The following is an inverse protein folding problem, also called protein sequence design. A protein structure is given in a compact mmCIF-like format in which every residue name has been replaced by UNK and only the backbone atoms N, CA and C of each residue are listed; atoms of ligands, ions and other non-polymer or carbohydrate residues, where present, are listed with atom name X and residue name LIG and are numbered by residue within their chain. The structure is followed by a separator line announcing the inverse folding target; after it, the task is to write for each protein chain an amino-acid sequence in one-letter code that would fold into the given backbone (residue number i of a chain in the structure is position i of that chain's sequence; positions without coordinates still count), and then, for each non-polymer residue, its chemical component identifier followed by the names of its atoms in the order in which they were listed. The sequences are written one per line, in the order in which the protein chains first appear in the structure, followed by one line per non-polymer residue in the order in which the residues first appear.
data_IF_480226590664
#
_entry.id   IF_480226590664
#
_cell.length_a   1.000
_cell.length_b   1.000
_cell.length_c   1.000
_cell.angle_alpha   90.00
_cell.angle_beta   90.00
_cell.angle_gamma   90.00
#
_symmetry.space_group_name_H-M   'P 1'
#
loop_
_entity.id
_entity.type
_entity.pdbx_description
1 polymer ?
#
# COMPACT_ATOMS: atom_id res chain seq x y z
N UNK A 1 3.73 13.43 -27.01
CA UNK A 1 5.06 13.76 -25.87
C UNK A 1 6.09 13.20 -26.75
N UNK A 2 5.86 12.20 -27.25
CA UNK A 2 7.56 11.50 -27.29
C UNK A 2 8.47 12.47 -28.32
N UNK A 3 7.84 12.78 -29.09
CA UNK A 3 8.81 13.62 -30.14
C UNK A 3 9.31 15.16 -29.92
N UNK A 4 8.56 15.93 -29.06
CA UNK A 4 9.02 16.72 -27.42
C UNK A 4 10.74 15.86 -26.72
N UNK A 5 10.13 14.80 -26.38
CA UNK A 5 11.32 14.45 -25.63
C UNK A 5 12.46 13.64 -26.33
N UNK A 6 12.19 13.74 -27.78
CA UNK A 6 13.19 12.85 -28.09
C UNK A 6 13.37 13.60 -29.40
N UNK A 7 14.02 14.77 -30.09
CA UNK A 7 14.22 15.52 -31.11
C UNK A 7 14.64 15.00 -32.22
N UNK A 8 15.05 13.58 -31.94
CA UNK A 8 16.08 13.05 -33.58
C UNK A 8 15.23 11.72 -33.58
N UNK A 9 13.72 11.98 -32.86
CA UNK A 9 12.74 10.61 -33.78
C UNK A 9 12.39 10.76 -34.59
N UNK A 10 12.22 9.26 -35.26
CA UNK A 10 12.39 8.59 -37.12
C UNK A 10 13.43 9.61 -37.78
N UNK A 11 14.32 10.02 -37.21
CA UNK A 11 15.86 10.23 -37.87
C UNK A 11 16.98 9.30 -37.33
N UNK A 12 17.13 9.26 -36.20
CA UNK A 12 18.06 8.14 -35.82
C UNK A 12 17.75 7.68 -34.88
N UNK A 13 16.52 8.11 -33.70
CA UNK A 13 15.91 6.99 -32.94
C UNK A 13 14.42 6.47 -33.77
N UNK A 14 14.59 5.09 -34.21
CA UNK A 14 13.44 4.62 -34.55
C UNK A 14 12.48 4.59 -34.19
N UNK A 15 11.08 4.63 -34.28
CA UNK A 15 9.94 4.84 -33.91
C UNK A 15 9.43 3.41 -33.44
N UNK A 16 9.93 2.34 -33.61
CA UNK A 16 9.06 1.33 -33.48
C UNK A 16 9.94 0.88 -32.44
N UNK A 17 11.58 1.40 -32.14
CA UNK A 17 12.59 0.81 -30.94
C UNK A 17 11.83 1.26 -29.64
N UNK A 18 11.41 3.17 -29.77
CA UNK A 18 10.40 3.42 -28.41
C UNK A 18 9.33 2.78 -28.47
N UNK A 19 8.44 2.40 -29.30
CA UNK A 19 6.99 1.92 -28.97
C UNK A 19 7.88 -0.05 -28.74
N UNK A 20 8.40 -0.49 -29.15
CA UNK A 20 8.72 -1.44 -28.20
C UNK A 20 8.99 -1.43 -26.75
N UNK A 21 9.95 -0.59 -26.88
CA UNK A 21 10.29 0.07 -25.09
C UNK A 21 9.56 0.34 -24.27
N UNK A 22 8.55 1.16 -24.75
CA UNK A 22 6.99 1.43 -24.28
C UNK A 22 6.85 0.45 -24.14
N UNK A 23 6.25 -0.76 -24.46
CA UNK A 23 5.28 -1.70 -24.25
C UNK A 23 6.10 -2.95 -22.96
N UNK A 24 7.25 -2.35 -23.45
CA UNK A 24 8.00 -3.61 -22.26
C UNK A 24 8.45 -2.38 -21.34
N UNK A 25 8.14 -1.68 -21.04
CA UNK A 25 8.38 -0.45 -19.89
C UNK A 25 6.84 -1.19 -18.67
N UNK A 26 6.10 -1.17 -19.51
CA UNK A 26 4.43 -1.35 -19.08
C UNK A 26 4.26 -2.33 -18.40
N UNK A 27 5.07 -3.15 -18.72
CA UNK A 27 5.24 -4.25 -18.04
C UNK A 27 6.01 -5.44 -16.54
N UNK A 28 7.01 -4.21 -17.07
CA UNK A 28 8.46 -4.47 -16.32
C UNK A 28 8.84 -2.71 -15.86
N UNK A 29 8.96 -2.72 -14.25
CA UNK A 29 8.77 -1.65 -13.61
C UNK A 29 10.85 -0.94 -13.58
N UNK A 30 11.59 -2.12 -13.78
CA UNK A 30 13.08 -1.66 -13.96
C UNK A 30 12.91 -0.80 -15.39
N UNK A 31 12.16 -1.11 -16.46
CA UNK A 31 12.51 -0.52 -17.72
C UNK A 31 11.32 0.55 -17.80
N UNK A 32 10.65 0.58 -17.10
CA UNK A 32 9.95 1.81 -16.75
C UNK A 32 10.83 3.07 -16.36
N UNK A 33 11.40 2.95 -15.52
CA UNK A 33 12.18 3.81 -14.74
C UNK A 33 13.46 4.18 -15.75
N UNK A 34 14.22 3.33 -16.60
CA UNK A 34 14.98 3.29 -17.77
C UNK A 34 13.84 4.42 -18.63
N UNK A 35 12.96 3.64 -19.53
CA UNK A 35 12.05 4.74 -20.47
C UNK A 35 11.75 5.95 -19.94
N UNK A 36 11.04 6.31 -18.55
CA UNK A 36 10.81 7.76 -18.26
C UNK A 36 12.19 8.35 -18.46
N UNK A 37 13.47 7.98 -17.96
CA UNK A 37 14.78 8.92 -18.35
C UNK A 37 14.91 9.01 -19.55
N UNK A 38 15.24 7.98 -20.49
CA UNK A 38 15.92 8.23 -21.62
C UNK A 38 14.88 8.65 -22.51
N UNK A 39 13.42 8.34 -22.47
CA UNK A 39 12.66 8.09 -23.83
C UNK A 39 11.64 9.28 -22.88
N UNK A 40 11.22 10.05 -21.91
CA UNK A 40 10.44 10.83 -21.40
C UNK A 40 11.20 11.89 -20.94
N UNK A 41 12.30 12.36 -20.76
CA UNK A 41 13.15 13.24 -20.14
C UNK A 41 12.50 13.10 -18.49
N UNK A 42 11.87 12.35 -17.75
CA UNK A 42 11.42 12.62 -16.68
C UNK A 42 12.70 12.04 -15.21
N UNK A 43 12.79 12.66 -14.38
CA UNK A 43 14.09 12.18 -13.14
C UNK A 43 12.75 11.09 -12.60
N UNK A 44 13.60 10.02 -12.52
CA UNK A 44 12.78 9.19 -11.35
C UNK A 44 13.78 8.51 -10.23
N UNK A 45 13.52 8.02 -9.67
CA UNK A 45 14.46 7.78 -8.00
C UNK A 45 14.83 6.12 -8.25
N UNK A 46 16.20 6.22 -8.45
CA UNK A 46 16.57 4.63 -8.64
C UNK A 46 15.71 2.97 -8.58
N UNK A 47 14.39 3.57 -7.31
CA UNK A 47 14.28 2.56 -6.75
C UNK A 47 13.48 1.73 -8.19
N UNK A 48 13.74 0.45 -8.17
CA UNK A 48 13.09 -0.36 -8.80
C UNK A 48 11.63 -0.63 -7.96
N UNK A 49 10.57 -0.20 -8.35
CA UNK A 49 9.50 -0.89 -6.95
C UNK A 49 9.07 -1.99 -8.05
N UNK A 50 8.91 -2.80 -6.88
CA UNK A 50 8.42 -4.44 -7.31
C UNK A 50 6.91 -4.08 -7.53
N UNK A 51 6.16 -3.89 -7.45
CA UNK A 51 4.65 -3.50 -7.81
C UNK A 51 4.67 -2.19 -8.88
N UNK A 52 4.04 -2.15 -10.17
CA UNK A 52 3.43 -0.98 -10.43
C UNK A 52 2.13 -0.07 -9.94
N UNK A 53 2.53 0.72 -10.35
CA UNK A 53 1.51 1.54 -8.96
C UNK A 53 -0.22 1.57 -9.99
N UNK A 54 -0.20 1.56 -11.11
CA UNK A 54 -1.08 1.70 -11.73
C UNK A 54 -1.56 0.34 -11.79
N UNK A 55 -1.04 -1.10 -11.42
CA UNK A 55 -1.99 -2.54 -11.03
C UNK A 55 -2.59 -2.28 -9.58
N UNK A 56 -2.06 -1.60 -8.65
CA UNK A 56 -2.24 -1.70 -7.11
C UNK A 56 -3.43 -0.21 -7.18
N UNK A 57 -3.76 0.81 -8.03
CA UNK A 57 -4.49 1.72 -8.17
C UNK A 57 -5.92 0.89 -8.73
N UNK A 58 -5.79 -0.17 -9.84
CA UNK A 58 -6.78 -0.69 -10.31
C UNK A 58 -7.46 -1.62 -9.67
N UNK A 59 -6.70 -1.97 -8.26
CA UNK A 59 -6.90 -2.87 -6.93
C UNK A 59 -7.92 -2.06 -5.74
N UNK A 60 -8.21 -0.71 -5.97
CA UNK A 60 -8.67 0.17 -5.07
C UNK A 60 -10.31 -0.43 -5.50
N UNK A 61 -11.07 -0.55 -4.00
CA UNK A 61 -12.77 -0.76 -4.15
C UNK A 61 -13.36 -0.18 -2.96
N UNK A 62 -14.29 0.43 -2.80
CA UNK A 62 -14.57 0.28 -1.38
C UNK A 62 -15.20 -0.98 -0.84
N UNK A 63 -14.66 -0.88 0.75
CA UNK A 63 -15.11 -1.88 1.12
C UNK A 63 -15.60 -1.53 2.93
N UNK A 64 -16.67 -2.16 2.99
CA UNK A 64 -17.03 -1.88 4.64
C UNK A 64 -16.54 -3.12 5.33
N UNK A 65 -16.10 -2.55 6.82
CA UNK A 65 -15.97 -3.91 8.26
C UNK A 65 -17.01 -4.50 8.39
N UNK A 66 -18.94 -4.30 7.78
CA UNK A 66 -19.74 -4.43 7.46
C UNK A 66 -20.20 -5.68 6.75
N UNK A 67 -19.41 -5.54 5.47
CA UNK A 67 -19.03 -6.51 4.21
C UNK A 67 -18.48 -7.87 4.59
N UNK A 68 -17.28 -7.54 5.43
CA UNK A 68 -16.87 -8.73 6.21
C UNK A 68 -17.19 -9.28 7.35
N UNK A 69 -17.94 -9.11 7.66
CA UNK A 69 -18.43 -9.74 9.00
C UNK A 69 -18.96 -11.15 8.61
N UNK A 70 -18.32 -12.04 9.79
CA UNK A 70 -18.55 -13.21 9.65
C UNK A 70 -17.55 -13.75 8.40
N UNK A 71 -16.47 -13.44 7.31
CA UNK A 71 -15.97 -14.50 6.76
C UNK A 71 -15.10 -14.60 7.38
N UNK A 72 -14.28 -16.04 7.02
CA UNK A 72 -12.88 -16.20 6.79
C UNK A 72 -11.94 -15.27 6.58
N UNK A 73 -11.10 -15.00 7.69
CA UNK A 73 -9.65 -14.46 7.35
C UNK A 73 -8.13 -14.77 7.80
N UNK A 74 -7.28 -14.26 7.27
CA UNK A 74 -6.32 -14.17 7.81
C UNK A 74 -5.13 -13.07 8.29
N UNK A 75 -5.36 -13.11 9.45
CA UNK A 75 -4.46 -12.04 10.40
C UNK A 75 -2.87 -11.89 9.90
N UNK A 76 -2.49 -10.59 9.76
CA UNK A 76 -0.92 -10.07 9.70
C UNK A 76 -0.62 -9.42 10.55
N UNK A 77 0.33 -9.15 11.66
CA UNK A 77 0.61 -8.61 12.62
C UNK A 77 2.41 -8.33 12.59
N UNK A 78 2.53 -6.97 12.29
CA UNK A 78 3.77 -6.26 12.55
C UNK A 78 3.43 -5.07 13.56
N UNK A 79 4.32 -5.56 14.73
CA UNK A 79 4.91 -4.85 16.02
C UNK A 79 5.88 -3.85 15.78
N UNK A 80 5.79 -2.53 15.96
CA UNK A 80 6.97 -2.00 15.91
C UNK A 80 6.67 -1.64 17.55
N UNK A 81 7.55 -0.39 18.01
CA UNK A 81 8.17 0.03 19.53
C UNK A 81 7.78 1.47 19.64
N UNK A 82 8.88 2.06 18.90
CA UNK A 82 8.79 3.69 19.07
C UNK A 82 8.98 4.32 17.74
N UNK A 83 9.60 4.03 16.95
CA UNK A 83 9.84 4.45 15.58
C UNK A 83 8.95 4.69 14.28
N UNK A 84 8.47 3.08 14.04
CA UNK A 84 7.66 2.76 13.17
C UNK A 84 6.60 2.49 13.49
N UNK A 85 5.14 2.43 12.34
CA UNK A 85 4.16 2.17 12.52
C UNK A 85 4.00 0.58 12.89
N UNK A 86 2.88 0.29 14.08
CA UNK A 86 2.35 -0.37 13.75
C UNK A 86 1.39 -1.45 13.06
N UNK A 87 1.16 -2.45 12.68
CA UNK A 87 0.42 -2.81 11.95
C UNK A 87 -0.50 -3.96 11.87
N UNK A 88 -1.44 -4.28 12.10
CA UNK A 88 -2.41 -5.46 11.97
C UNK A 88 -3.20 -5.44 10.52
N UNK A 89 -3.13 -6.61 9.70
CA UNK A 89 -4.03 -6.18 8.37
C UNK A 89 -4.34 -7.52 8.19
N UNK A 90 -5.84 -7.77 8.09
CA UNK A 90 -6.89 -8.81 7.71
C UNK A 90 -6.73 -9.16 5.93
N UNK A 91 -6.66 -10.39 5.74
CA UNK A 91 -6.77 -10.64 4.33
C UNK A 91 -7.87 -11.45 4.41
N UNK A 92 -9.04 -11.08 3.62
CA UNK A 92 -10.18 -12.18 3.32
C UNK A 92 -9.83 -12.68 1.66
N UNK A 93 -10.04 -13.79 1.75
CA UNK A 93 -9.61 -14.76 0.18
C UNK A 93 -11.41 -14.74 -0.33
N UNK A 94 -11.22 -15.14 -1.27
CA UNK A 94 -12.59 -14.59 -2.38
C UNK A 94 -13.15 -16.02 -2.31
N UNK A 95 -14.47 -15.32 -2.04
CA UNK A 95 -15.52 -16.45 -1.84
C UNK A 95 -15.67 -17.12 -2.93
N UNK A 96 -15.54 -17.14 -4.54
CA UNK A 96 -15.83 -17.52 -5.81
C UNK A 96 -14.80 -16.97 -6.36
N UNK A 97 -15.12 -17.29 -7.95
CA UNK A 97 -14.59 -16.41 -9.51
C UNK A 97 -14.14 -15.04 -9.19
N UNK A 98 -15.66 -14.30 -8.86
CA UNK A 98 -16.00 -13.26 -9.09
C UNK A 98 -15.42 -12.04 -8.00
N UNK A 99 -15.51 -12.59 -6.46
CA UNK A 99 -15.08 -12.00 -5.51
C UNK A 99 -13.52 -11.60 -5.52
N UNK A 100 -13.29 -10.53 -4.61
CA UNK A 100 -11.69 -10.69 -4.47
C UNK A 100 -11.01 -10.50 -3.71
N UNK A 101 -9.88 -10.88 -2.98
CA UNK A 101 -9.32 -10.43 -2.30
C UNK A 101 -9.73 -8.96 -1.66
N UNK A 102 -9.73 -8.85 -0.41
CA UNK A 102 -10.20 -7.84 0.08
C UNK A 102 -9.26 -7.75 1.60
N UNK A 103 -8.67 -6.66 1.82
CA UNK A 103 -7.92 -6.25 2.86
C UNK A 103 -8.02 -5.42 3.70
N UNK A 104 -8.01 -5.54 5.24
CA UNK A 104 -8.74 -4.96 6.02
C UNK A 104 -7.49 -4.29 7.30
N UNK A 105 -6.86 -3.16 6.64
CA UNK A 105 -5.27 -2.73 7.69
C UNK A 105 -6.35 -2.19 8.81
N UNK A 106 -5.03 -2.02 9.80
CA UNK A 106 -4.95 -1.31 11.22
C UNK A 106 -4.11 -0.90 11.35
N UNK A 107 -3.43 0.46 11.73
CA UNK A 107 -2.42 1.27 12.14
C UNK A 107 -2.39 1.82 13.25
N UNK A 108 -0.89 1.85 14.14
CA UNK A 108 -0.98 2.43 15.03
C UNK A 108 0.42 3.19 14.93
N UNK A 109 -0.10 4.04 16.30
CA UNK A 109 1.08 5.68 16.43
C UNK A 109 1.28 5.24 17.80
N UNK A 110 2.19 5.76 18.63
CA UNK A 110 2.28 6.57 19.82
C UNK A 110 1.76 7.73 19.54
N UNK A 111 0.86 8.26 20.33
CA UNK A 111 0.19 9.69 20.72
C UNK A 111 1.02 10.43 20.79
N UNK A 112 2.34 10.55 21.91
CA UNK A 112 3.09 11.47 22.35
C UNK A 112 3.61 12.12 21.04
N UNK A 113 4.32 11.11 19.87
CA UNK A 113 4.76 11.48 18.93
C UNK A 113 4.32 11.27 17.49
N UNK A 114 3.36 12.13 17.64
CA UNK A 114 2.52 12.50 16.28
C UNK A 114 3.21 13.44 15.60
N UNK A 115 3.37 14.41 16.75
CA UNK A 115 4.11 15.98 15.87
C UNK A 115 5.44 15.26 15.38
N UNK A 116 6.28 14.95 16.06
CA UNK A 116 7.78 14.98 15.61
C UNK A 116 7.49 14.16 14.55
N UNK A 117 7.03 12.83 14.41
CA UNK A 117 7.28 12.26 13.26
C UNK A 117 6.04 12.42 12.22
N UNK A 118 5.71 13.63 12.45
CA UNK A 118 4.76 14.41 10.91
C UNK A 118 6.30 15.72 10.29
N UNK A 119 6.90 16.48 11.33
CA UNK A 119 8.21 16.62 10.90
C UNK A 119 9.21 15.68 10.25
N UNK A 120 9.71 14.75 11.20
CA UNK A 120 10.54 13.95 10.48
C UNK A 120 10.38 13.49 9.12
N UNK A 121 9.39 12.68 9.24
CA UNK A 121 9.02 11.41 7.81
C UNK A 121 8.13 12.46 6.88
N UNK A 122 7.73 13.61 7.23
CA UNK A 122 7.20 14.87 5.97
C UNK A 122 5.41 13.97 5.27
N UNK A 123 5.26 13.15 6.59
CA UNK A 123 3.80 12.43 6.45
C UNK A 123 2.86 12.90 7.37
N UNK A 124 1.77 13.52 6.85
CA UNK A 124 0.72 13.86 7.70
C UNK A 124 -0.07 13.08 8.58
N UNK A 125 0.74 12.21 9.43
CA UNK A 125 -0.38 11.47 10.56
C UNK A 125 -0.95 12.00 11.61
N UNK A 126 -0.89 13.19 11.68
CA UNK A 126 -1.96 13.67 12.14
C UNK A 126 -3.23 14.43 11.22
N UNK A 127 -3.31 14.08 10.12
CA UNK A 127 -4.35 14.63 9.39
C UNK A 127 -4.93 13.04 9.20
N UNK A 128 -4.24 12.10 9.33
CA UNK A 128 -4.74 10.17 8.54
C UNK A 128 -5.49 9.99 9.85
N UNK A 129 -4.79 10.39 11.38
CA UNK A 129 -5.57 9.86 12.55
C UNK A 129 -7.12 10.89 12.69
N UNK A 130 -7.00 12.19 12.60
CA UNK A 130 -8.23 12.65 11.97
C UNK A 130 -9.45 12.22 11.35
N UNK A 131 -8.68 11.29 10.02
CA UNK A 131 -9.54 10.90 9.13
C UNK A 131 -9.66 9.08 9.46
N UNK A 132 -9.37 8.73 10.66
CA UNK A 132 -9.11 7.31 11.26
C UNK A 132 -8.94 6.45 10.30
N UNK A 133 -7.65 6.82 9.38
CA UNK A 133 -6.46 5.92 8.77
C UNK A 133 -5.48 5.44 9.72
N UNK A 134 -5.07 5.73 11.12
CA UNK A 134 -4.10 5.48 11.90
C UNK A 134 -5.01 5.73 13.28
N UNK A 135 -4.49 5.07 13.96
CA UNK A 135 -5.42 5.10 15.08
C UNK A 135 -3.97 5.46 15.67
N UNK A 136 -4.11 5.95 17.57
CA UNK A 136 -2.77 6.39 18.52
C UNK A 136 -3.62 5.24 19.51
N UNK A 137 -1.79 5.02 20.35
CA UNK A 137 -1.79 4.40 21.62
C UNK A 137 -1.65 5.27 22.91
N UNK A 138 -2.36 5.46 23.82
CA UNK A 138 -1.61 6.48 24.53
C UNK A 138 -0.01 6.18 25.16
N UNK A 139 0.67 7.34 25.47
CA UNK A 139 2.20 7.11 25.60
C UNK A 139 3.08 7.56 24.56
N UNK A 140 4.15 7.26 25.01
CA UNK A 140 5.37 7.53 23.78
C UNK A 140 5.69 6.37 22.94
N UNK A 141 5.38 4.74 23.49
CA UNK A 141 5.33 3.77 22.65
C UNK A 141 4.28 2.85 22.36
N UNK A 142 3.87 1.90 21.56
CA UNK A 142 3.33 0.87 21.10
C UNK A 142 2.33 0.22 22.14
N UNK A 143 1.30 0.60 22.94
CA UNK A 143 1.12 -0.63 24.09
C UNK A 143 0.35 -2.33 24.16
N UNK A 144 1.65 -2.74 24.00
CA UNK A 144 1.04 -4.75 22.85
C UNK A 144 -0.48 -4.96 23.56
N UNK A 145 -0.57 -4.89 24.42
CA UNK A 145 -1.65 -5.41 25.24
C UNK A 145 -3.16 -4.12 25.20
N UNK A 146 -2.92 -2.98 24.06
CA UNK A 146 -3.76 -2.20 23.50
C UNK A 146 -4.51 -3.15 22.38
N UNK A 147 -3.30 -3.54 21.23
CA UNK A 147 -3.50 -4.10 20.21
C UNK A 147 -3.85 -5.74 19.94
N UNK A 148 -3.42 -6.99 21.32
CA UNK A 148 -4.01 -7.78 21.60
C UNK A 148 -5.53 -7.94 22.18
N UNK A 149 -6.37 -6.85 22.98
CA UNK A 149 -7.12 -6.48 22.75
C UNK A 149 -8.36 -6.35 22.13
N UNK A 150 -7.43 -5.27 21.20
CA UNK A 150 -8.33 -5.02 19.71
C UNK A 150 -8.63 -6.06 18.90
N UNK A 151 -7.58 -6.67 18.61
CA UNK A 151 -7.71 -8.34 18.23
C UNK A 151 -8.19 -8.91 18.32
N UNK A 152 -8.55 -9.65 19.67
CA UNK A 152 -8.99 -9.93 20.69
C UNK A 152 -10.86 -9.61 20.33
N UNK A 153 -11.26 -8.35 20.54
CA UNK A 153 -12.38 -7.84 19.62
C UNK A 153 -12.94 -8.24 18.60
N UNK A 154 -11.97 -8.36 17.73
CA UNK A 154 -12.34 -8.56 16.05
C UNK A 154 -12.52 -9.55 15.81
N UNK A 155 -11.51 -10.68 16.58
CA UNK A 155 -11.76 -12.06 16.26
C UNK A 155 -13.32 -12.59 16.93
N UNK A 156 -14.65 -11.58 17.47
CA UNK A 156 -15.34 -11.59 17.98
C UNK A 156 -16.56 -11.60 16.56
N UNK A 157 -15.64 -10.42 15.90
CA UNK A 157 -16.90 -10.53 14.37
C UNK A 157 -16.56 -11.22 12.99
N UNK A 158 -15.39 -11.24 13.24
CA UNK A 158 -14.97 -12.25 12.05
C UNK A 158 -14.01 -13.46 11.85
N UNK A 159 -14.36 -14.49 11.10
CA UNK A 159 -14.44 -16.17 11.36
C UNK A 159 -12.31 -16.30 11.32
N UNK A 160 -12.27 -16.82 12.29
CA UNK A 160 -10.64 -17.65 12.25
C UNK A 160 -10.81 -18.74 11.33
N UNK A 161 -9.67 -19.23 10.25
CA UNK A 161 -10.09 -20.88 9.88
C UNK A 161 -9.83 -21.89 10.64
N UNK A 162 -9.48 -21.50 12.08
CA UNK A 162 -9.56 -22.71 13.30
C UNK A 162 -10.64 -23.10 14.14
N UNK A 163 -11.80 -21.93 13.92
CA UNK A 163 -13.41 -21.88 14.04
C UNK A 163 -14.19 -22.47 14.09
N UNK A 164 -13.79 -23.52 12.97
CA UNK A 164 -14.43 -24.64 12.49
C UNK A 164 -14.10 -25.89 12.90
N UNK A 165 -14.86 -26.28 14.29
CA UNK A 165 -15.05 -27.63 14.98
C UNK A 165 -16.59 -27.91 14.93
#
# INVERSE_FOLDING_TARGET
MWKKANPSLGITVGIDKVKAACESAKQNPAEENSFRQLRLNQWVKQAVRWMPMEKWDRCAFATSEDDLEGRVCYGGLDLSSTTDITAFVLVFPPLDEEDKYTVLPYFWIPEDNIDLRVRRDHVPYDVWERQGYLQTTEGNVVHYGYIEKFIERLGETVQHPGDRL
#
